data_IF_693530798656
#
_entry.id   IF_693530798656
#
_cell.length_a   1.000
_cell.length_b   1.000
_cell.length_c   1.000
_cell.angle_alpha   90.00
_cell.angle_beta   90.00
_cell.angle_gamma   90.00
#
_symmetry.space_group_name_H-M   'P 1'
#
loop_
_entity.id
_entity.type
_entity.pdbx_description
1 polymer ?
#
# COMPACT_ATOMS: atom_id res chain seq x y z
N UNK A 1 16.70 25.99 4.26
CA UNK A 1 16.81 24.94 5.04
C UNK A 1 15.67 24.94 5.40
N UNK A 2 14.71 23.54 5.17
CA UNK A 2 13.69 23.05 5.21
C UNK A 2 13.84 22.69 6.48
N UNK A 3 13.04 23.04 7.57
CA UNK A 3 12.68 22.85 8.78
C UNK A 3 12.69 21.02 8.92
N UNK A 4 12.98 20.10 9.64
CA UNK A 4 13.48 18.85 9.53
C UNK A 4 11.71 18.29 10.24
N UNK A 5 10.90 17.36 9.40
CA UNK A 5 9.84 16.97 9.53
C UNK A 5 10.08 16.39 11.54
N UNK A 6 8.77 16.20 12.03
CA UNK A 6 8.39 16.15 13.08
C UNK A 6 8.71 14.52 13.04
N UNK A 7 9.37 14.19 13.88
CA UNK A 7 9.76 12.93 14.79
C UNK A 7 8.52 11.44 14.55
N UNK A 8 8.10 12.18 15.46
CA UNK A 8 6.88 11.50 16.02
C UNK A 8 5.14 11.01 14.58
N UNK A 9 5.32 12.49 13.44
CA UNK A 9 4.61 12.18 12.51
C UNK A 9 5.51 11.29 11.49
N UNK A 10 6.22 11.24 11.37
CA UNK A 10 7.29 10.35 10.24
C UNK A 10 7.61 8.80 10.86
N UNK A 11 7.91 8.51 11.76
CA UNK A 11 7.34 7.36 12.74
C UNK A 11 6.26 6.62 12.56
N UNK A 12 5.32 7.48 12.59
CA UNK A 12 3.46 7.01 12.53
C UNK A 12 3.32 6.58 10.91
N UNK A 13 3.98 7.23 10.11
CA UNK A 13 4.14 6.81 8.73
C UNK A 13 4.88 5.94 8.40
N UNK A 14 5.48 5.66 8.92
CA UNK A 14 6.68 4.79 8.78
C UNK A 14 6.28 3.21 8.88
N UNK A 15 5.67 3.25 10.32
CA UNK A 15 4.84 1.95 10.89
C UNK A 15 3.39 1.79 9.90
N UNK A 16 3.06 2.82 9.59
CA UNK A 16 1.68 2.41 8.43
C UNK A 16 1.95 1.99 7.03
N UNK A 17 3.15 2.45 6.57
CA UNK A 17 3.56 2.39 5.30
C UNK A 17 4.07 1.16 5.46
N UNK A 18 4.80 0.39 6.44
CA UNK A 18 5.60 -0.99 6.69
C UNK A 18 4.48 -1.87 6.84
N UNK A 19 3.36 -1.55 7.29
CA UNK A 19 2.19 -2.39 7.66
C UNK A 19 2.01 -2.79 6.44
N UNK A 20 1.53 -1.93 5.43
CA UNK A 20 1.06 -1.94 3.79
C UNK A 20 1.97 -2.98 3.05
N UNK A 21 2.98 -2.79 3.38
CA UNK A 21 4.53 -3.42 2.61
C UNK A 21 4.32 -4.73 2.94
N UNK A 22 4.32 -4.94 4.19
CA UNK A 22 4.20 -6.41 4.67
C UNK A 22 3.15 -7.34 4.34
N UNK A 23 1.85 -6.11 4.12
CA UNK A 23 0.59 -7.04 3.69
C UNK A 23 0.86 -7.31 1.93
N UNK A 24 1.49 -6.55 1.55
CA UNK A 24 1.50 -6.88 -0.11
C UNK A 24 2.64 -8.36 -0.01
N UNK A 25 3.48 -8.24 0.63
CA UNK A 25 4.64 -9.21 0.54
C UNK A 25 3.64 -11.08 0.86
N UNK A 26 3.14 -10.48 1.62
CA UNK A 26 2.33 -11.44 2.44
C UNK A 26 1.50 -11.84 0.92
N UNK A 27 0.61 -10.65 0.21
CA UNK A 27 -0.09 -11.65 -0.61
C UNK A 27 0.37 -12.51 -1.59
N UNK A 28 1.48 -11.35 -2.23
CA UNK A 28 2.75 -11.78 -3.20
C UNK A 28 3.02 -12.82 -2.92
N UNK A 29 3.31 -13.46 -2.02
CA UNK A 29 3.67 -14.77 -1.67
C UNK A 29 2.24 -16.11 -1.58
N UNK A 30 1.20 -15.42 -1.13
CA UNK A 30 0.13 -16.32 -1.82
C UNK A 30 -0.57 -16.48 -2.52
N UNK A 31 -0.26 -15.33 -3.55
CA UNK A 31 -0.92 -15.47 -4.76
C UNK A 31 0.83 -16.49 -6.21
N UNK A 32 1.41 -16.21 -5.47
CA UNK A 32 2.85 -17.14 -6.22
C UNK A 32 2.69 -18.39 -5.90
N UNK A 33 2.68 -18.89 -4.86
CA UNK A 33 1.91 -20.25 -4.44
C UNK A 33 1.52 -20.86 -5.09
N UNK A 34 1.58 -21.09 -6.64
CA UNK A 34 0.57 -21.56 -7.76
C UNK A 34 0.11 -23.03 -7.37
N UNK A 35 0.89 -23.90 -6.27
CA UNK A 35 0.05 -24.80 -5.79
C UNK A 35 -0.74 -24.84 -4.77
N UNK A 36 -1.06 -23.58 -4.40
CA UNK A 36 -2.08 -23.85 -3.26
C UNK A 36 -3.15 -22.80 -3.41
N UNK A 37 -2.89 -21.90 -4.22
CA UNK A 37 -3.72 -20.79 -4.94
C UNK A 37 -4.93 -20.97 -4.56
N UNK A 38 -5.88 -22.02 -5.13
CA UNK A 38 -6.97 -22.70 -5.89
C UNK A 38 -7.43 -23.08 -4.08
N UNK A 39 -6.74 -23.64 -3.05
CA UNK A 39 -7.31 -23.68 -1.78
C UNK A 39 -7.89 -23.00 -1.51
N UNK A 40 -6.61 -21.66 -1.41
CA UNK A 40 -6.63 -20.50 -0.66
C UNK A 40 -7.60 -18.91 -1.19
N UNK A 41 -7.96 -18.87 -2.18
CA UNK A 41 -8.28 -18.07 -3.02
C UNK A 41 -9.64 -17.29 -2.27
N UNK A 42 -10.51 -17.64 -1.36
CA UNK A 42 -10.91 -17.24 -0.48
C UNK A 42 -10.72 -16.17 0.71
N UNK A 43 -9.61 -16.90 0.97
CA UNK A 43 -8.51 -16.38 2.05
C UNK A 43 -7.67 -15.35 1.65
N UNK A 44 -7.11 -15.62 0.49
CA UNK A 44 -6.68 -14.59 -0.54
C UNK A 44 -7.02 -13.21 -1.00
N UNK A 45 -8.77 -13.39 -1.05
CA UNK A 45 -9.91 -12.47 -1.82
C UNK A 45 -9.82 -11.39 -0.68
N UNK A 46 -9.85 -12.15 0.96
CA UNK A 46 -10.11 -11.65 2.24
C UNK A 46 -8.98 -10.22 2.21
N UNK A 47 -8.08 -10.85 2.00
CA UNK A 47 -6.48 -10.61 2.54
C UNK A 47 -6.27 -8.79 1.55
N UNK A 48 -6.96 -9.12 0.04
CA UNK A 48 -6.57 -8.35 -1.03
C UNK A 48 -8.22 -7.15 -0.99
N UNK A 49 -9.07 -7.80 -0.51
CA UNK A 49 -10.11 -6.48 -0.38
C UNK A 49 -9.55 -5.64 1.08
N UNK A 50 -9.29 -6.47 2.21
CA UNK A 50 -8.79 -5.45 3.02
C UNK A 50 -7.40 -4.39 2.69
N UNK A 51 -6.59 -5.13 2.13
CA UNK A 51 -5.56 -4.19 1.99
C UNK A 51 -6.33 -2.92 0.92
N UNK A 52 -6.85 -3.43 0.08
CA UNK A 52 -7.32 -2.46 -0.85
C UNK A 52 -8.37 -1.50 -0.80
N UNK A 53 -9.30 -1.99 0.57
CA UNK A 53 -10.64 -1.12 1.34
C UNK A 53 -9.56 -0.02 2.30
N UNK A 54 -8.01 -0.48 2.87
CA UNK A 54 -7.48 0.33 3.69
C UNK A 54 -6.65 0.96 3.16
N UNK A 55 -5.64 1.39 2.10
CA UNK A 55 -5.37 2.02 0.90
C UNK A 55 -6.18 3.17 0.65
N UNK A 56 -7.20 2.87 0.20
CA UNK A 56 -8.22 3.30 -0.30
C UNK A 56 -8.88 4.36 0.51
N UNK A 57 -9.13 3.93 1.96
CA UNK A 57 -9.53 4.88 2.91
C UNK A 57 -8.69 6.12 3.73
N UNK A 58 -7.48 5.37 3.25
CA UNK A 58 -6.18 6.31 3.89
C UNK A 58 -5.96 7.38 2.58
N UNK A 59 -6.51 6.58 1.35
CA UNK A 59 -5.98 7.92 0.59
C UNK A 59 -7.28 9.24 0.12
N UNK A 60 -8.18 8.78 0.37
CA UNK A 60 -9.46 9.13 0.73
C UNK A 60 -9.23 10.35 1.86
N UNK A 61 -8.34 10.11 3.30
CA UNK A 61 -8.30 10.77 4.20
C UNK A 61 -7.33 11.43 4.13
N UNK A 62 -6.37 11.41 3.35
CA UNK A 62 -5.19 11.89 2.65
C UNK A 62 -5.49 13.50 2.04
N UNK A 63 -6.10 13.18 1.16
CA UNK A 63 -7.49 14.31 0.44
C UNK A 63 -7.39 15.09 0.98
N UNK A 64 -8.33 15.18 2.19
CA UNK A 64 -9.00 16.04 2.86
C UNK A 64 -8.08 16.64 3.78
N UNK A 65 -6.44 16.06 4.19
CA UNK A 65 -5.77 16.67 4.57
C UNK A 65 -5.05 17.63 3.79
N UNK A 66 -4.74 19.18 4.40
CA UNK A 66 -3.93 19.93 3.46
C UNK A 66 -2.68 19.46 2.36
N UNK A 67 -2.29 19.99 0.94
CA UNK A 67 -1.58 19.61 0.48
C UNK A 67 -0.20 20.60 0.99
N UNK A 68 0.27 20.61 2.07
CA UNK A 68 1.41 21.44 2.85
C UNK A 68 2.28 20.87 2.63
N UNK A 69 3.47 20.94 1.62
CA UNK A 69 4.19 19.68 1.43
C UNK A 69 5.47 19.74 2.55
N UNK A 70 5.50 20.76 3.37
CA UNK A 70 6.24 20.51 4.38
C UNK A 70 5.55 19.86 5.92
N UNK A 71 4.27 18.92 5.38
CA UNK A 71 3.91 18.34 5.94
C UNK A 71 4.49 16.57 5.82
N UNK A 72 4.84 16.17 6.26
CA UNK A 72 5.53 14.63 6.22
C UNK A 72 4.23 13.65 5.48
N UNK A 73 2.99 13.92 6.17
CA UNK A 73 1.91 13.52 5.46
C UNK A 73 1.64 13.60 3.74
N UNK A 74 1.81 15.13 3.38
CA UNK A 74 1.86 15.36 2.05
C UNK A 74 2.72 15.24 1.50
N UNK A 75 4.16 14.54 2.21
CA UNK A 75 5.26 14.65 1.26
C UNK A 75 5.55 13.06 0.93
N UNK A 76 5.06 11.88 1.97
CA UNK A 76 5.67 10.90 1.89
C UNK A 76 4.11 9.89 2.11
N UNK A 77 3.36 9.78 2.96
CA UNK A 77 1.96 9.27 2.93
C UNK A 77 1.49 9.37 2.08
N UNK A 78 0.66 10.49 1.53
CA UNK A 78 -0.38 10.77 0.57
C UNK A 78 0.03 10.57 -0.65
N UNK A 79 1.48 10.53 -1.32
CA UNK A 79 1.36 10.06 -2.48
C UNK A 79 1.64 8.82 -2.48
N UNK A 80 2.27 7.86 -1.62
CA UNK A 80 2.56 6.45 -1.25
C UNK A 80 0.91 5.97 -1.21
N UNK A 81 -0.06 6.29 -0.48
CA UNK A 81 -1.60 5.68 -0.61
C UNK A 81 -2.30 5.67 -1.82
N UNK A 82 -1.88 6.96 -2.52
CA UNK A 82 -2.81 7.38 -3.57
C UNK A 82 -1.98 6.71 -5.16
N UNK A 83 -0.66 6.30 -4.90
CA UNK A 83 0.03 5.81 -6.20
C UNK A 83 -0.17 4.11 -5.93
N UNK A 84 -0.19 3.69 -4.84
CA UNK A 84 -0.51 2.32 -4.84
C UNK A 84 -1.82 1.66 -4.56
N UNK A 85 -3.14 2.89 -4.04
CA UNK A 85 -4.50 2.56 -4.21
C UNK A 85 -4.74 2.27 -6.06
N UNK A 86 -3.84 2.65 -7.16
CA UNK A 86 -4.11 2.67 -8.34
C UNK A 86 -3.81 2.10 -8.87
N UNK A 87 -3.21 1.31 -8.36
CA UNK A 87 -2.36 -0.49 -8.65
C UNK A 87 -3.82 -1.26 -8.79
N UNK A 88 -4.14 -1.93 -7.64
CA UNK A 88 -4.96 -2.40 -6.90
C UNK A 88 -6.50 -2.32 -7.60
N UNK A 89 -6.79 -2.26 -8.70
CA UNK A 89 -7.71 -2.35 -9.99
C UNK A 89 -8.95 -3.66 -10.19
N UNK A 90 -7.51 -5.11 -10.24
CA UNK A 90 -8.47 -6.12 -10.14
C UNK A 90 -9.72 -6.11 -9.08
N UNK A 91 -11.19 -6.59 -9.86
CA UNK A 91 -12.05 -6.50 -8.74
C UNK A 91 -12.22 -7.79 -7.98
N UNK A 92 -12.42 -7.49 -6.72
CA UNK A 92 -12.71 -8.58 -5.87
C UNK A 92 -13.35 -10.19 -5.95
N UNK A 93 -14.26 -9.79 -6.66
CA UNK A 93 -14.47 -11.08 -7.28
C UNK A 93 -13.86 -12.19 -8.22
N UNK A 94 -12.92 -11.33 -9.43
CA UNK A 94 -12.39 -12.17 -10.15
C UNK A 94 -11.28 -13.08 -8.92
N UNK A 95 -10.77 -14.25 -9.58
CA UNK A 95 -9.77 -15.46 -9.58
C UNK A 95 -8.40 -14.44 -9.22
N UNK A 96 -7.76 -14.52 -8.62
CA UNK A 96 -6.39 -14.25 -7.87
C UNK A 96 -5.49 -14.45 -9.41
N UNK A 97 -5.09 -15.63 -10.42
CA UNK A 97 -4.49 -15.98 -11.46
C UNK A 97 -5.40 -14.89 -12.35
N UNK A 98 -6.24 -14.90 -12.53
CA UNK A 98 -7.61 -14.79 -14.02
C UNK A 98 -7.16 -13.38 -14.00
N UNK A 99 -7.55 -12.59 -12.99
CA UNK A 99 -7.58 -11.14 -12.72
C UNK A 99 -6.16 -10.58 -12.30
N UNK A 100 -5.03 -11.15 -12.73
CA UNK A 100 -3.75 -10.08 -12.61
C UNK A 100 -3.44 -9.59 -11.24
N UNK A 101 -3.93 -10.17 -10.41
CA UNK A 101 -3.51 -9.98 -8.90
C UNK A 101 -1.97 -9.53 -8.74
N UNK A 102 -1.58 -10.64 -8.75
CA UNK A 102 -0.16 -10.28 -8.79
C UNK A 102 0.73 -9.24 -9.05
N UNK A 103 0.37 -8.65 -10.34
CA UNK A 103 0.75 -7.95 -10.59
C UNK A 103 0.15 -6.68 -10.28
N UNK A 104 -0.40 -6.39 -9.92
CA UNK A 104 -1.54 -5.32 -9.50
C UNK A 104 -0.88 -5.03 -7.75
N UNK A 105 -0.73 -6.64 -7.42
CA UNK A 105 0.27 -6.09 -6.12
C UNK A 105 1.50 -5.85 -5.97
N UNK A 106 1.83 -6.23 -6.73
CA UNK A 106 3.38 -6.24 -6.80
C UNK A 106 4.00 -4.76 -7.52
N UNK A 107 3.40 -3.98 -8.40
CA UNK A 107 3.24 -2.46 -8.51
C UNK A 107 2.56 -1.57 -7.01
N UNK A 108 1.48 -2.04 -6.27
CA UNK A 108 1.30 -1.30 -5.28
C UNK A 108 2.32 -1.31 -4.17
N UNK A 109 3.17 -2.28 -4.09
CA UNK A 109 4.19 -2.53 -3.45
C UNK A 109 5.31 -1.88 -3.67
N UNK A 110 5.76 -1.63 -5.17
CA UNK A 110 6.66 -0.87 -5.55
C UNK A 110 6.30 0.29 -5.27
N UNK A 111 5.63 1.30 -5.28
CA UNK A 111 5.08 2.60 -4.39
C UNK A 111 5.24 3.04 -3.20
N UNK A 112 5.26 2.11 -2.45
CA UNK A 112 4.80 1.93 -1.12
C UNK A 112 6.64 1.96 -0.33
N UNK A 113 7.10 0.83 -0.89
CA UNK A 113 8.47 0.94 -0.75
C UNK A 113 9.56 1.75 -1.05
N UNK A 114 9.24 2.76 -2.32
CA UNK A 114 9.55 3.99 -2.87
C UNK A 114 9.49 5.05 -1.54
N UNK A 115 8.44 5.43 -1.23
CA UNK A 115 8.08 6.46 -0.13
C UNK A 115 8.36 6.13 1.58
N UNK A 116 8.61 4.58 1.57
CA UNK A 116 9.00 4.22 2.69
C UNK A 116 11.16 4.25 2.39
N UNK A 117 11.84 4.07 1.79
CA UNK A 117 13.09 4.63 1.30
C UNK A 117 13.48 5.56 1.27
N UNK A 118 12.74 7.14 0.80
CA UNK A 118 12.79 8.47 0.83
C UNK A 118 12.83 8.65 2.13
N UNK A 119 11.47 8.14 2.97
CA UNK A 119 11.22 8.38 4.37
C UNK A 119 12.73 7.92 5.53
N UNK A 120 12.97 7.11 5.20
CA UNK A 120 14.25 6.31 5.79
C UNK A 120 15.57 7.24 5.36
N UNK A 121 15.62 8.27 4.73
CA UNK A 121 16.70 8.76 4.24
C UNK A 121 16.71 10.34 4.63
N UNK A 122 15.42 10.73 5.08
CA UNK A 122 15.32 11.86 5.56
C UNK A 122 15.10 12.02 7.46
#
# INVERSE_FOLDING_TARGET
>A
MTEPFDHADTNAIRLRLRSYEERCTLLLHAIGDNKTVTARVEQIRDQYIALKRDLKADAAATRRAGKDPACAVAAFFSPAVNEAALHLKPTSGSHPIAGNWLSAVYDARIDICHYLAQLDRN
#
